data_IF_454709540485
#
_entry.id   IF_454709540485
#
_cell.length_a   1.000
_cell.length_b   1.000
_cell.length_c   1.000
_cell.angle_alpha   90.00
_cell.angle_beta   90.00
_cell.angle_gamma   90.00
#
_symmetry.space_group_name_H-M   'P 1'
#
loop_
_entity.id
_entity.type
_entity.pdbx_description
1 polymer ?
#
# COMPACT_ATOMS: atom_id res chain seq x y z
N UNK A 1 -8.88 8.14 0.33
CA UNK A 1 -8.07 8.11 0.99
C UNK A 1 -7.20 6.63 1.57
N UNK A 2 -5.85 6.93 1.94
CA UNK A 2 -5.10 6.41 2.65
C UNK A 2 -5.85 5.36 3.71
N UNK A 3 -6.37 6.35 4.60
CA UNK A 3 -6.87 6.19 6.50
C UNK A 3 -8.67 6.26 5.94
N UNK A 4 -9.19 5.90 4.77
CA UNK A 4 -10.84 6.16 5.03
C UNK A 4 -11.42 4.97 6.00
N UNK A 5 -11.03 4.28 6.35
CA UNK A 5 -11.50 2.84 7.75
C UNK A 5 -11.08 3.60 8.98
N UNK A 6 -10.55 4.95 9.20
CA UNK A 6 -10.72 6.16 9.80
C UNK A 6 -11.02 7.25 9.42
N UNK A 7 -11.83 7.48 8.95
CA UNK A 7 -12.94 8.43 8.51
C UNK A 7 -12.18 9.67 7.78
N UNK A 8 -11.13 9.17 7.75
CA UNK A 8 -10.06 10.32 6.59
C UNK A 8 -11.12 10.22 5.15
N UNK A 9 -11.35 11.30 4.48
CA UNK A 9 -12.63 11.64 3.31
C UNK A 9 -11.67 12.05 2.41
N UNK A 10 -11.53 11.65 1.03
CA UNK A 10 -11.07 12.55 -0.35
C UNK A 10 -11.23 14.16 -0.37
N UNK A 11 -12.63 14.29 0.15
CA UNK A 11 -13.41 15.67 -0.04
C UNK A 11 -13.49 16.56 1.08
N UNK A 12 -12.39 16.02 1.95
CA UNK A 12 -11.70 16.95 3.03
C UNK A 12 -10.82 18.04 2.89
N UNK A 13 -10.45 17.54 1.96
CA UNK A 13 -9.14 18.90 1.13
C UNK A 13 -10.23 19.50 0.44
N UNK A 14 -11.04 19.25 -0.03
CA UNK A 14 -11.93 20.58 -0.77
C UNK A 14 -12.75 21.30 0.68
N UNK A 15 -13.42 20.61 1.31
CA UNK A 15 -13.68 21.81 1.82
C UNK A 15 -13.24 21.99 3.19
N UNK A 16 -12.09 21.66 3.31
CA UNK A 16 -10.81 22.39 4.31
C UNK A 16 -10.75 24.08 4.29
N UNK A 17 -10.17 24.34 2.99
CA UNK A 17 -10.56 25.85 2.55
C UNK A 17 -12.34 26.97 2.86
N UNK A 18 -12.84 26.35 2.92
CA UNK A 18 -14.37 26.78 3.48
C UNK A 18 -14.56 27.03 4.54
N UNK A 19 -13.65 25.58 5.63
CA UNK A 19 -13.98 26.56 6.99
C UNK A 19 -13.02 27.24 7.37
N UNK A 20 -12.24 27.66 6.71
CA UNK A 20 -11.32 29.18 6.62
C UNK A 20 -11.85 30.05 6.48
N UNK A 21 -11.92 30.05 5.24
CA UNK A 21 -12.82 31.31 4.08
C UNK A 21 -14.17 30.74 3.80
N UNK A 22 -15.05 31.54 4.85
CA UNK A 22 -16.58 30.96 4.75
C UNK A 22 -17.11 32.05 3.46
N UNK A 23 -17.21 31.19 2.78
CA UNK A 23 -18.31 32.23 1.44
C UNK A 23 -19.34 33.17 1.85
N UNK A 24 -19.47 34.19 1.52
CA UNK A 24 -20.44 34.92 1.99
C UNK A 24 -22.12 34.64 1.34
N UNK A 25 -22.99 35.02 1.43
CA UNK A 25 -24.34 34.83 0.73
C UNK A 25 -24.49 34.78 -0.43
N UNK A 26 -23.23 35.55 -1.70
CA UNK A 26 -22.87 35.32 -2.75
C UNK A 26 -22.19 34.90 -3.13
N UNK A 27 -21.71 33.44 -2.88
CA UNK A 27 -20.85 32.29 -2.87
C UNK A 27 -19.48 32.66 -3.15
N UNK A 28 -19.18 34.32 -3.35
CA UNK A 28 -17.94 34.51 -3.63
C UNK A 28 -16.93 34.46 -2.13
N UNK A 29 -16.05 34.05 -2.62
CA UNK A 29 -14.98 34.27 -0.92
C UNK A 29 -14.15 35.75 -1.01
N UNK A 30 -14.16 35.97 0.52
CA UNK A 30 -13.61 36.99 1.06
C UNK A 30 -12.57 37.51 0.54
N UNK A 31 -12.24 39.13 0.36
CA UNK A 31 -10.84 39.69 -0.60
C UNK A 31 -9.67 39.41 0.16
N UNK A 32 -10.20 38.67 1.79
CA UNK A 32 -7.98 38.51 2.72
C UNK A 32 -8.57 37.13 2.85
N UNK A 33 -9.20 36.11 1.82
CA UNK A 33 -9.53 34.47 1.84
C UNK A 33 -8.37 33.73 2.08
N UNK A 34 -7.84 33.09 2.67
CA UNK A 34 -6.44 32.13 2.68
C UNK A 34 -6.38 31.46 1.30
N UNK A 35 -4.90 31.96 0.58
CA UNK A 35 -4.77 31.46 -0.63
C UNK A 35 -4.52 29.62 -0.38
N UNK A 36 -4.93 29.09 -1.01
CA UNK A 36 -4.98 27.69 -1.39
C UNK A 36 -3.40 26.91 -1.97
N UNK A 37 -2.30 26.67 -1.39
CA UNK A 37 -1.12 26.59 -1.95
C UNK A 37 -0.91 24.78 -2.15
N UNK A 38 -0.36 24.78 -3.32
CA UNK A 38 -0.26 23.03 -3.75
C UNK A 38 0.82 22.78 -3.63
N UNK A 39 1.34 21.87 -3.29
CA UNK A 39 2.69 20.95 -3.23
C UNK A 39 2.80 19.75 -4.30
N UNK A 40 2.79 20.39 -5.54
CA UNK A 40 2.70 19.70 -6.26
C UNK A 40 3.62 19.11 -7.30
N UNK A 41 5.07 19.82 -6.82
CA UNK A 41 6.32 18.77 -7.16
C UNK A 41 7.11 18.15 -6.61
N UNK A 42 7.12 16.75 -7.24
CA UNK A 42 7.58 15.76 -6.70
C UNK A 42 9.31 15.60 -6.99
N UNK A 43 9.99 15.63 -5.37
CA UNK A 43 11.77 15.92 -5.56
C UNK A 43 11.86 14.36 -5.96
N UNK A 44 11.07 13.39 -5.54
CA UNK A 44 11.75 11.91 -5.70
C UNK A 44 11.78 10.96 -6.85
N UNK A 45 10.81 11.22 -7.77
CA UNK A 45 10.27 10.48 -8.87
C UNK A 45 10.60 11.32 -9.95
N UNK A 46 10.77 10.26 -11.28
CA UNK A 46 11.41 10.63 -12.42
C UNK A 46 10.28 10.96 -12.95
N UNK A 47 10.40 11.58 -14.17
CA UNK A 47 9.50 12.06 -15.29
C UNK A 47 8.43 11.21 -15.54
N UNK A 48 9.01 9.91 -16.21
CA UNK A 48 8.14 9.03 -17.17
C UNK A 48 7.41 8.50 -15.68
N UNK A 49 7.91 8.36 -14.33
CA UNK A 49 6.95 7.77 -13.47
C UNK A 49 5.87 8.88 -12.78
N UNK A 50 6.21 9.96 -13.72
CA UNK A 50 4.82 11.07 -13.07
C UNK A 50 3.94 11.05 -14.00
N UNK A 51 4.58 10.97 -15.11
CA UNK A 51 3.65 11.08 -16.61
C UNK A 51 2.61 9.77 -16.09
N UNK A 52 3.24 8.71 -15.63
CA UNK A 52 1.97 6.92 -15.56
C UNK A 52 1.10 7.80 -14.37
N UNK A 53 1.92 7.98 -13.28
CA UNK A 53 1.24 8.83 -11.96
C UNK A 53 -0.12 9.42 -12.43
N UNK A 54 0.33 10.79 -13.18
CA UNK A 54 -0.67 11.45 -13.77
C UNK A 54 -1.86 10.69 -14.59
N UNK A 55 -1.47 10.13 -15.21
CA UNK A 55 -2.40 9.61 -16.45
C UNK A 55 -3.29 8.67 -15.61
N UNK A 56 -3.07 7.53 -15.09
CA UNK A 56 -3.78 7.33 -14.22
C UNK A 56 -4.88 7.93 -12.83
N UNK A 57 -4.27 9.15 -12.42
CA UNK A 57 -4.95 10.07 -11.67
C UNK A 57 -5.98 10.66 -12.28
N UNK A 58 -5.86 10.73 -13.37
CA UNK A 58 -6.38 11.96 -14.31
C UNK A 58 -8.00 11.78 -14.53
N UNK A 59 -8.83 10.55 -14.72
CA UNK A 59 -10.27 10.31 -13.98
C UNK A 59 -10.67 11.28 -13.04
N UNK A 60 -9.88 10.73 -11.67
CA UNK A 60 -10.28 11.29 -11.04
C UNK A 60 -9.78 12.56 -10.48
N UNK A 61 -9.13 13.49 -10.92
CA UNK A 61 -9.29 14.83 -11.19
C UNK A 61 -10.13 15.63 -12.54
N UNK A 62 -10.34 14.81 -13.49
CA UNK A 62 -11.34 15.19 -14.69
C UNK A 62 -12.88 15.26 -14.02
N UNK A 63 -12.94 14.23 -13.17
CA UNK A 63 -14.54 14.12 -12.67
C UNK A 63 -14.88 13.00 -13.82
N UNK A 64 -14.74 11.83 -13.70
CA UNK A 64 -15.36 10.95 -15.28
C UNK A 64 -16.70 10.57 -15.23
N UNK A 65 -17.11 11.09 -16.24
CA UNK A 65 -19.07 10.58 -16.31
C UNK A 65 -19.04 9.75 -16.99
N UNK A 66 -19.49 8.86 -16.81
CA UNK A 66 -19.92 7.36 -17.25
C UNK A 66 -21.40 6.86 -17.12
N UNK A 67 -21.84 6.88 -18.27
CA UNK A 67 -23.39 6.67 -18.72
C UNK A 67 -24.41 8.08 -18.12
N UNK A 68 -23.60 9.39 -18.04
CA UNK A 68 -24.47 10.55 -17.09
C UNK A 68 -24.09 10.82 -16.15
N UNK A 69 -23.85 9.76 -15.43
CA UNK A 69 -23.25 9.58 -13.54
C UNK A 69 -21.68 9.92 -13.44
N UNK A 70 -21.25 10.99 -12.41
CA UNK A 70 -19.93 11.01 -12.04
C UNK A 70 -19.84 9.46 -11.39
N UNK A 71 -19.05 9.34 -12.01
CA UNK A 71 -18.32 8.00 -11.62
C UNK A 71 -16.69 8.46 -10.73
N UNK A 72 -17.30 8.16 -9.21
CA UNK A 72 -15.94 8.45 -8.44
C UNK A 72 -16.46 9.96 -8.05
N UNK A 73 -15.41 10.33 -6.53
CA UNK A 73 -15.32 11.45 -6.16
C UNK A 73 -14.50 12.42 -7.21
N UNK A 74 -14.99 13.33 -7.26
CA UNK A 74 -14.01 14.28 -7.58
C UNK A 74 -12.49 14.86 -7.17
N UNK A 75 -11.85 15.07 -7.05
CA UNK A 75 -10.19 15.74 -6.56
C UNK A 75 -9.48 16.66 -6.85
N UNK A 76 -10.01 17.82 -6.25
CA UNK A 76 -9.45 19.04 -6.88
C UNK A 76 -7.71 18.91 -6.24
N UNK A 77 -7.18 17.85 -6.62
CA UNK A 77 -5.75 18.21 -7.14
C UNK A 77 -4.65 18.48 -8.16
N UNK A 78 -3.75 19.31 -8.24
CA UNK A 78 -3.02 19.70 -9.22
C UNK A 78 -2.39 18.43 -9.75
N UNK A 79 -2.07 18.39 -10.96
CA UNK A 79 -1.37 17.35 -11.76
C UNK A 79 0.02 17.46 -10.96
N UNK A 80 0.64 16.36 -10.90
CA UNK A 80 2.31 16.21 -9.96
C UNK A 80 3.01 16.43 -10.94
N UNK A 81 4.49 17.36 -10.91
CA UNK A 81 5.09 18.28 -11.73
C UNK A 81 6.83 17.64 -11.08
N UNK A 82 7.89 17.10 -12.33
CA UNK A 82 8.54 16.85 -12.13
C UNK A 82 9.89 18.31 -11.46
N UNK A 83 10.66 17.67 -10.54
CA UNK A 83 12.12 18.60 -9.69
C UNK A 83 12.68 19.06 -10.98
N UNK A 84 12.88 20.45 -11.27
CA UNK A 84 13.78 20.76 -12.51
C UNK A 84 14.74 20.37 -12.55
N UNK A 85 15.52 20.00 -13.64
CA UNK A 85 16.55 19.46 -14.67
C UNK A 85 17.93 19.55 -13.71
N UNK A 86 18.31 21.02 -13.22
CA UNK A 86 19.22 21.15 -12.48
C UNK A 86 19.18 20.20 -10.99
N UNK A 87 18.07 20.01 -10.48
CA UNK A 87 18.44 19.04 -9.34
C UNK A 87 18.36 17.28 -9.77
N UNK A 88 18.68 17.19 -10.60
CA UNK A 88 18.66 15.65 -10.77
C UNK A 88 17.80 14.99 -11.63
N UNK A 89 16.81 15.87 -11.92
CA UNK A 89 15.93 15.26 -12.88
C UNK A 89 16.28 14.43 -13.82
N UNK A 90 15.87 13.23 -14.10
CA UNK A 90 16.08 11.69 -14.99
C UNK A 90 14.78 10.95 -15.59
N UNK A 91 14.93 10.91 -16.49
CA UNK A 91 13.43 10.75 -17.49
C UNK A 91 13.39 9.37 -16.92
N UNK A 92 13.77 8.56 -15.95
CA UNK A 92 13.42 7.14 -15.69
C UNK A 92 12.70 6.24 -16.28
N UNK A 93 11.96 4.99 -16.19
CA UNK A 93 11.47 4.29 -16.85
C UNK A 93 10.49 3.45 -16.13
N UNK A 94 9.51 3.28 -16.94
CA UNK A 94 8.24 2.49 -16.46
C UNK A 94 7.86 1.45 -17.06
N UNK A 95 7.77 -0.01 -16.83
CA UNK A 95 7.42 -0.83 -17.40
C UNK A 95 5.85 -1.39 -17.10
N UNK A 96 4.78 -1.80 -18.33
CA UNK A 96 3.67 -2.71 -17.75
C UNK A 96 4.19 -4.37 -18.05
N UNK A 97 2.70 -5.01 -17.71
CA UNK A 97 2.74 -6.31 -18.32
C UNK A 97 1.06 -6.59 -17.70
N UNK A 98 0.77 -6.98 -18.47
CA UNK A 98 -0.70 -7.85 -18.57
C UNK A 98 -0.45 -9.18 -18.73
N UNK A 99 -1.00 -9.81 -17.92
CA UNK A 99 -0.42 -11.53 -17.45
C UNK A 99 -2.25 -11.78 -17.20
N UNK A 100 -2.12 -13.34 -17.43
CA UNK A 100 -2.96 -14.20 -17.66
C UNK A 100 -3.29 -14.63 -16.56
N UNK A 101 -2.62 -14.69 -15.59
CA UNK A 101 -2.99 -15.33 -13.71
C UNK A 101 -2.11 -15.09 -13.17
N UNK A 102 -2.01 -14.90 -11.73
CA UNK A 102 -1.49 -14.78 -10.79
C UNK A 102 -0.48 -15.47 -10.61
N UNK A 103 0.34 -16.80 -11.29
CA UNK A 103 1.15 -17.43 -11.31
C UNK A 103 2.09 -16.74 -12.02
N UNK A 104 1.61 -16.42 -13.31
CA UNK A 104 2.23 -16.06 -14.48
C UNK A 104 3.01 -14.18 -13.92
N UNK A 105 2.17 -13.56 -12.93
CA UNK A 105 2.51 -12.23 -12.58
C UNK A 105 3.77 -12.36 -11.66
N UNK A 106 3.59 -13.66 -10.31
CA UNK A 106 4.57 -13.58 -9.79
C UNK A 106 6.23 -13.91 -10.56
N UNK A 107 5.93 -15.35 -11.07
CA UNK A 107 7.04 -15.30 -11.82
C UNK A 107 7.74 -14.36 -12.76
N UNK A 108 6.99 -13.17 -13.52
CA UNK A 108 7.46 -12.26 -14.02
C UNK A 108 7.91 -11.49 -13.71
N UNK A 109 7.29 -10.59 -12.26
CA UNK A 109 7.79 -10.00 -10.93
C UNK A 109 9.51 -10.53 -10.61
N UNK A 110 9.36 -11.43 -10.30
CA UNK A 110 10.24 -12.04 -9.71
C UNK A 110 11.91 -12.09 -10.61
N UNK A 111 11.29 -12.72 -11.64
CA UNK A 111 12.11 -12.61 -13.04
C UNK A 111 12.72 -11.33 -13.27
N UNK A 112 11.69 -10.25 -13.44
CA UNK A 112 12.08 -8.33 -13.72
C UNK A 112 13.06 -8.29 -12.48
N UNK A 113 12.46 -8.26 -11.22
CA UNK A 113 13.71 -8.28 -10.15
C UNK A 113 14.93 -8.75 -9.82
N UNK A 114 15.23 -10.26 -10.81
CA UNK A 114 16.76 -10.91 -11.10
C UNK A 114 17.36 -10.28 -11.19
N UNK A 115 16.74 -10.13 -12.36
CA UNK A 115 17.69 -9.15 -13.69
C UNK A 115 18.49 -8.00 -13.16
N UNK A 116 17.74 -7.59 -12.44
CA UNK A 116 18.30 -5.78 -12.00
C UNK A 116 18.87 -5.62 -10.61
N UNK A 117 18.42 -7.04 -9.94
CA UNK A 117 19.41 -7.59 -8.57
C UNK A 117 20.74 -7.43 -8.36
N UNK A 118 21.35 -6.62 -7.45
CA UNK A 118 22.92 -6.26 -7.07
C UNK A 118 22.83 -5.78 -5.59
N UNK A 119 23.75 -6.30 -4.55
CA UNK A 119 23.93 -5.99 -3.20
C UNK A 119 23.28 -4.70 -2.93
N UNK A 120 23.94 -3.85 -3.92
CA UNK A 120 23.19 -2.19 -3.54
C UNK A 120 22.53 -2.17 -3.89
N UNK A 121 21.13 -2.90 -4.54
CA UNK A 121 20.27 -2.10 -5.32
C UNK A 121 18.85 -2.57 -4.19
N UNK A 122 17.81 -1.15 -4.17
CA UNK A 122 17.20 -0.66 -3.01
C UNK A 122 15.43 -1.38 -4.21
N UNK A 123 15.14 -2.57 -3.81
CA UNK A 123 14.01 -2.21 -4.58
C UNK A 123 12.80 -2.65 -3.72
N UNK A 124 11.38 -2.59 -3.75
CA UNK A 124 10.15 -3.15 -3.22
C UNK A 124 9.16 -3.31 -4.26
N UNK A 125 8.23 -4.48 -3.81
CA UNK A 125 7.11 -5.06 -4.37
C UNK A 125 5.79 -4.29 -3.36
N UNK A 126 5.37 -3.83 -4.16
CA UNK A 126 3.68 -3.19 -3.79
C UNK A 126 2.73 -3.84 -3.72
N UNK A 127 2.00 -4.52 -2.59
CA UNK A 127 1.05 -6.12 -3.40
C UNK A 127 -0.38 -5.09 -2.90
N UNK A 128 -1.02 -4.88 -3.62
CA UNK A 128 -2.73 -4.42 -2.61
C UNK A 128 -3.26 -5.50 -2.05
N UNK A 129 -3.04 -6.61 -1.74
CA UNK A 129 -3.07 -7.68 -0.71
C UNK A 129 -2.64 -8.63 -0.36
N UNK A 130 -2.33 -8.97 0.85
CA UNK A 130 -1.59 -10.27 1.57
C UNK A 130 -1.39 -11.15 0.79
N UNK A 131 -2.42 -12.22 0.47
CA UNK A 131 -2.41 -13.05 -0.13
C UNK A 131 -1.57 -13.10 -1.68
N UNK A 132 -1.21 -11.90 -2.52
CA UNK A 132 -0.03 -11.65 -3.39
C UNK A 132 1.45 -12.18 -3.18
N UNK A 133 1.50 -11.75 -1.86
CA UNK A 133 2.81 -11.50 -1.37
C UNK A 133 3.41 -13.18 -1.30
N UNK A 134 2.73 -13.98 -0.69
CA UNK A 134 3.11 -15.58 -0.66
C UNK A 134 3.61 -15.89 -2.07
N UNK A 135 3.39 -15.83 -3.40
CA UNK A 135 3.43 -16.41 -4.38
C UNK A 135 4.34 -15.58 -5.08
N UNK A 136 4.56 -14.17 -4.86
CA UNK A 136 5.52 -13.55 -5.24
C UNK A 136 6.97 -13.80 -4.18
N UNK A 137 7.00 -14.53 -3.33
CA UNK A 137 8.35 -14.78 -2.56
C UNK A 137 8.52 -16.00 -2.32
N UNK A 138 7.30 -16.69 -2.79
CA UNK A 138 8.44 -18.57 -3.36
C UNK A 138 9.33 -18.10 -4.56
N UNK A 139 8.38 -17.30 -5.56
CA UNK A 139 9.11 -17.34 -6.63
C UNK A 139 10.57 -16.48 -6.55
N UNK A 140 10.67 -15.24 -5.90
CA UNK A 140 11.49 -14.82 -5.24
C UNK A 140 13.12 -15.63 -5.12
N UNK A 141 12.26 -16.73 -3.91
CA UNK A 141 13.64 -17.64 -3.64
C UNK A 141 14.35 -18.61 -4.26
N UNK A 142 13.01 -19.18 -5.52
CA UNK A 142 13.53 -19.87 -6.66
C UNK A 142 14.37 -19.17 -7.03
N UNK A 143 14.17 -17.40 -7.31
CA UNK A 143 15.25 -17.13 -8.44
C UNK A 143 16.58 -16.50 -7.41
N UNK A 144 16.92 -17.09 -6.09
CA UNK A 144 17.88 -16.77 -5.11
C UNK A 144 18.00 -15.05 -5.02
N UNK A 145 16.80 -14.74 -4.85
CA UNK A 145 16.46 -12.90 -4.64
C UNK A 145 16.27 -12.74 -3.38
N UNK A 146 17.32 -12.24 -2.29
CA UNK A 146 16.53 -12.17 -1.01
C UNK A 146 15.49 -11.05 -0.66
N UNK A 147 14.97 -11.17 0.49
CA UNK A 147 13.75 -10.48 0.04
C UNK A 147 13.53 -10.16 2.00
N UNK A 148 12.79 -9.28 1.92
CA UNK A 148 12.05 -9.15 3.78
C UNK A 148 10.77 -8.71 3.25
N UNK A 149 9.26 -9.69 3.28
CA UNK A 149 8.19 -9.34 3.86
C UNK A 149 7.54 -8.34 5.08
N UNK A 150 7.61 -7.05 4.71
CA UNK A 150 6.58 -6.06 5.69
C UNK A 150 5.82 -5.99 5.95
N UNK A 151 4.60 -5.65 6.99
CA UNK A 151 3.49 -5.86 6.84
C UNK A 151 2.86 -6.94 7.78
N UNK A 152 3.43 -8.41 6.87
CA UNK A 152 3.22 -9.38 7.68
C UNK A 152 3.40 -9.04 9.24
N UNK A 153 2.34 -9.10 10.12
CA UNK A 153 2.72 -8.63 11.39
C UNK A 153 3.68 -9.41 12.54
N UNK A 154 4.47 -8.56 12.13
CA UNK A 154 6.43 -9.45 12.49
C UNK A 154 6.17 -10.81 12.54
N UNK A 155 7.69 -10.76 13.27
CA UNK A 155 8.01 -12.26 13.95
C UNK A 155 6.98 -13.20 14.72
N UNK A 156 6.04 -12.41 15.28
CA UNK A 156 4.61 -12.56 16.11
C UNK A 156 3.88 -14.13 15.68
N UNK A 157 4.21 -13.70 14.14
CA UNK A 157 2.78 -14.89 13.70
C UNK A 157 3.74 -16.06 12.77
N UNK A 158 5.29 -16.00 12.99
CA UNK A 158 5.99 -16.63 12.33
C UNK A 158 5.22 -18.48 13.36
N UNK A 159 4.81 -19.23 13.00
CA UNK A 159 4.53 -20.57 13.70
C UNK A 159 5.15 -20.68 15.23
N UNK A 160 6.51 -20.88 14.80
CA UNK A 160 7.84 -21.15 15.80
C UNK A 160 7.55 -19.87 17.34
N UNK A 161 7.21 -18.60 16.47
CA UNK A 161 7.66 -17.61 17.75
C UNK A 161 5.80 -17.72 18.11
N UNK A 162 4.50 -17.67 17.39
CA UNK A 162 3.47 -18.05 17.90
C UNK A 162 3.50 -19.18 19.00
N UNK A 163 4.19 -20.17 18.85
CA UNK A 163 4.44 -20.83 19.76
C UNK A 163 4.55 -20.80 21.24
N UNK A 164 6.19 -20.19 21.22
CA UNK A 164 6.88 -19.72 22.21
C UNK A 164 6.27 -18.75 22.83
N UNK A 165 5.04 -17.84 22.06
CA UNK A 165 4.05 -16.58 22.27
C UNK A 165 3.21 -17.09 23.38
N UNK A 166 2.03 -18.35 22.68
CA UNK A 166 1.63 -19.04 23.52
C UNK A 166 2.29 -20.01 24.42
N UNK A 167 3.20 -20.42 24.53
CA UNK A 167 3.89 -20.93 25.98
C UNK A 167 3.75 -19.74 27.07
N UNK A 168 4.71 -18.67 26.71
CA UNK A 168 4.65 -17.52 27.66
C UNK A 168 3.06 -16.77 28.33
N UNK A 169 2.45 -16.95 27.39
CA UNK A 169 0.63 -16.67 27.71
C UNK A 169 0.12 -17.59 28.63
N UNK A 170 0.45 -19.20 28.37
CA UNK A 170 -0.38 -20.37 28.93
C UNK A 170 1.17 -20.20 30.79
N UNK A 171 2.09 -19.61 30.59
CA UNK A 171 2.97 -19.53 31.41
C UNK A 171 2.44 -18.51 32.71
N UNK A 172 2.06 -17.33 31.67
CA UNK A 172 1.46 -16.15 32.87
C UNK A 172 -0.32 -16.18 33.14
N UNK A 173 -0.96 -17.37 32.79
CA UNK A 173 -2.53 -16.98 32.78
C UNK A 173 -2.84 -18.48 32.27
N UNK A 174 -2.67 -19.44 33.15
CA UNK A 174 -3.26 -20.76 32.74
C UNK A 174 -4.54 -20.99 31.72
N UNK A 175 -5.54 -20.03 32.27
CA UNK A 175 -6.87 -19.76 31.89
C UNK A 175 -6.90 -20.25 30.20
N UNK A 176 -5.93 -19.70 29.64
CA UNK A 176 -6.44 -19.72 27.92
C UNK A 176 -6.15 -20.36 27.39
N UNK A 177 -7.12 -21.25 27.63
CA UNK A 177 -7.46 -22.61 26.80
C UNK A 177 -7.16 -22.51 25.60
N UNK A 178 -7.73 -21.34 24.36
CA UNK A 178 -7.05 -21.05 23.22
C UNK A 178 -5.66 -21.21 23.17
N UNK A 179 -4.50 -20.97 23.82
CA UNK A 179 -3.73 -21.33 24.11
C UNK A 179 -2.87 -22.23 24.29
N UNK A 180 -3.51 -23.01 25.13
CA UNK A 180 -2.99 -24.30 25.55
C UNK A 180 -3.54 -25.26 24.43
N UNK A 181 -4.46 -25.31 23.57
CA UNK A 181 -4.33 -26.13 22.14
C UNK A 181 -4.01 -25.58 21.48
N UNK A 182 -3.24 -24.85 21.28
CA UNK A 182 -2.51 -24.64 20.45
C UNK A 182 -1.27 -25.64 20.55
N UNK A 183 -0.03 -24.82 21.77
CA UNK A 183 0.48 -25.82 22.17
C UNK A 183 0.51 -27.76 22.02
N UNK A 184 -0.68 -27.83 22.40
CA UNK A 184 -0.62 -29.09 22.53
C UNK A 184 -0.77 -29.77 21.35
N UNK A 185 -1.31 -29.05 19.82
CA UNK A 185 -1.52 -29.77 18.52
C UNK A 185 -0.06 -29.18 18.35
N UNK A 186 0.56 -28.72 18.94
CA UNK A 186 2.28 -28.71 18.21
C UNK A 186 2.91 -29.17 18.69
N UNK A 187 2.55 -30.12 19.46
CA UNK A 187 3.24 -31.39 20.05
C UNK A 187 2.33 -32.63 19.61
N UNK A 188 2.11 -32.34 18.59
CA UNK A 188 0.97 -33.48 18.00
C UNK A 188 0.09 -34.30 18.55
N UNK A 189 -0.24 -33.77 20.18
CA UNK A 189 -1.44 -33.70 20.64
C UNK A 189 -2.71 -33.56 19.53
N UNK A 190 -3.81 -34.57 19.26
CA UNK A 190 -4.95 -33.71 18.77
C UNK A 190 -5.94 -33.47 20.14
N UNK A 191 -7.17 -33.21 18.86
CA UNK A 191 -8.34 -33.40 19.79
C UNK A 191 -8.78 -34.58 20.30
N UNK A 192 -8.90 -35.07 19.70
CA UNK A 192 -8.98 -36.90 19.74
C UNK A 192 -8.70 -37.16 21.01
N UNK A 193 -7.53 -37.06 21.24
CA UNK A 193 -6.31 -37.32 22.31
C UNK A 193 -6.83 -36.26 23.98
N UNK A 194 -7.41 -35.46 23.60
CA UNK A 194 -7.81 -34.25 24.67
C UNK A 194 -8.97 -35.05 25.10
N UNK A 195 -9.90 -35.74 24.57
CA UNK A 195 -11.15 -36.29 24.79
C UNK A 195 -11.27 -37.34 25.90
N UNK A 196 -9.91 -38.17 26.11
CA UNK A 196 -9.92 -39.63 26.93
C UNK A 196 -9.34 -39.25 28.55
#
# INVERSE_FOLDING_TARGET
AIYGWRGASAGALDTFHQRFNPTGSSGTPPADAAPVLDLSTSWRNDSAILDVANAVSEPLRSGVVQDGDPVGEHIAVAPLRARPVAFGLKPGTVHGAFLQDPVEEARTVAAFLAERWSPDAEMAVLCRTRAQMEPIAAELETAGVPYTIVGLGGMLYVPEVADVRALLTVASDPERGDRVVRLLTGFGIGAGDLRA
#
